data_IF_292313277343
#
_entry.id   IF_292313277343
#
_cell.length_a   1.000
_cell.length_b   1.000
_cell.length_c   1.000
_cell.angle_alpha   90.00
_cell.angle_beta   90.00
_cell.angle_gamma   90.00
#
_symmetry.space_group_name_H-M   'P 1'
#
loop_
_entity.id
_entity.type
_entity.pdbx_description
1 polymer ?
#
# COMPACT_ATOMS: atom_id res chain seq x y z
N UNK A 1 4.62 -11.83 2.59
CA UNK A 1 4.33 -10.62 3.07
C UNK A 1 3.18 -9.99 3.02
N UNK A 2 2.43 -9.82 1.81
CA UNK A 2 0.70 -9.69 1.69
C UNK A 2 0.13 -10.92 3.04
N UNK A 3 0.17 -12.11 2.66
CA UNK A 3 -0.55 -13.10 3.97
C UNK A 3 -0.58 -12.88 5.05
N UNK A 4 0.78 -12.30 5.37
CA UNK A 4 1.12 -11.96 6.66
C UNK A 4 -0.15 -10.78 7.39
N UNK A 5 -0.20 -9.67 6.26
CA UNK A 5 -0.44 -8.27 6.67
C UNK A 5 -2.34 -8.96 6.66
N UNK A 6 -2.69 -9.67 6.18
CA UNK A 6 -4.05 -9.77 5.82
C UNK A 6 -4.49 -10.73 6.86
N UNK A 7 -3.42 -11.87 7.67
CA UNK A 7 -3.91 -12.89 8.46
C UNK A 7 -3.94 -12.10 10.10
N UNK A 8 -3.37 -11.12 9.98
CA UNK A 8 -3.43 -9.82 11.37
C UNK A 8 -4.52 -9.53 11.25
N UNK A 9 -5.86 -9.75 10.33
CA UNK A 9 -7.00 -8.90 10.42
C UNK A 9 -7.98 -9.91 10.78
N UNK A 10 -7.73 -11.09 11.23
CA UNK A 10 -8.84 -12.25 11.66
C UNK A 10 -9.76 -12.64 10.50
N UNK A 11 -9.63 -12.59 9.32
CA UNK A 11 -10.64 -12.80 7.93
C UNK A 11 -9.85 -14.25 7.89
N UNK A 12 -10.09 -14.88 8.71
CA UNK A 12 -10.28 -16.33 8.41
C UNK A 12 -11.79 -17.12 8.30
N UNK A 13 -12.20 -16.48 7.09
CA UNK A 13 -13.28 -17.00 6.58
C UNK A 13 -13.33 -16.78 5.05
N UNK A 14 -13.60 -17.99 4.23
CA UNK A 14 -13.27 -18.65 3.06
C UNK A 14 -14.05 -17.66 2.51
N UNK A 15 -12.48 -16.30 1.64
CA UNK A 15 -13.06 -15.33 0.77
C UNK A 15 -13.76 -16.02 -0.32
N UNK A 16 -14.83 -15.51 -1.04
CA UNK A 16 -15.19 -16.13 -2.16
C UNK A 16 -13.81 -16.11 -3.10
N UNK A 17 -13.55 -16.86 -3.86
CA UNK A 17 -12.80 -16.97 -4.77
C UNK A 17 -12.42 -15.91 -6.29
N UNK A 18 -11.59 -15.17 -6.06
CA UNK A 18 -11.39 -14.10 -7.05
C UNK A 18 -11.83 -14.61 -8.23
N UNK A 19 -12.27 -13.89 -9.49
CA UNK A 19 -12.75 -14.11 -10.75
C UNK A 19 -11.53 -13.79 -11.54
N UNK A 20 -11.06 -14.32 -12.29
CA UNK A 20 -9.86 -13.61 -13.26
C UNK A 20 -10.82 -12.44 -14.15
N UNK A 21 -9.62 -11.30 -14.18
CA UNK A 21 -10.04 -10.67 -14.76
C UNK A 21 -8.97 -10.21 -16.04
N UNK A 22 -9.06 -9.15 -16.85
CA UNK A 22 -8.09 -9.16 -18.10
C UNK A 22 -8.29 -7.68 -18.23
N UNK A 23 -7.52 -6.26 -17.86
CA UNK A 23 -7.80 -4.91 -17.77
C UNK A 23 -6.60 -4.99 -19.58
N UNK A 24 -7.41 -3.73 -20.03
CA UNK A 24 -6.72 -3.62 -21.31
C UNK A 24 -5.30 -3.17 -21.35
N UNK A 25 -4.81 -2.36 -20.31
CA UNK A 25 -4.21 -1.66 -20.14
C UNK A 25 -3.18 -2.20 -18.94
N UNK A 26 -3.74 -3.02 -17.81
CA UNK A 26 -2.84 -3.69 -16.72
C UNK A 26 -2.74 -4.85 -16.73
N UNK A 27 -2.94 -5.69 -17.86
CA UNK A 27 -2.77 -6.94 -18.18
C UNK A 27 -4.04 -8.03 -17.14
N UNK A 28 -3.62 -9.06 -17.07
CA UNK A 28 -4.37 -10.16 -16.05
C UNK A 28 -3.99 -10.05 -14.86
N UNK A 29 -5.05 -10.40 -14.19
CA UNK A 29 -5.20 -10.55 -12.77
C UNK A 29 -5.69 -11.84 -12.38
N UNK A 30 -4.92 -12.83 -12.16
CA UNK A 30 -5.49 -14.24 -11.93
C UNK A 30 -5.80 -14.31 -10.28
N UNK A 31 -6.48 -15.21 -10.28
CA UNK A 31 -7.17 -15.86 -9.17
C UNK A 31 -5.89 -16.92 -9.10
N UNK A 32 -5.36 -16.81 -7.93
CA UNK A 32 -4.27 -17.67 -6.97
C UNK A 32 -4.76 -18.45 -5.81
N UNK A 33 -6.29 -18.92 -5.73
CA UNK A 33 -7.09 -19.57 -5.00
C UNK A 33 -6.89 -19.22 -3.50
N UNK A 34 -6.43 -18.19 -3.31
CA UNK A 34 -6.15 -16.92 -1.82
C UNK A 34 -7.74 -16.27 -1.55
N UNK A 35 -7.86 -15.65 -2.72
CA UNK A 35 -9.47 -14.71 -2.36
C UNK A 35 -8.73 -13.29 -2.99
N UNK A 36 -7.69 -13.20 -3.36
CA UNK A 36 -7.53 -12.22 -3.57
C UNK A 36 -6.90 -12.11 -5.12
N UNK A 37 -6.90 -11.01 -5.81
CA UNK A 37 -6.65 -11.09 -7.19
C UNK A 37 -4.64 -10.92 -6.85
N UNK A 38 -4.15 -11.68 -8.28
CA UNK A 38 -2.65 -11.21 -8.42
C UNK A 38 -2.51 -9.90 -8.56
N UNK A 39 -1.17 -9.51 -8.45
CA UNK A 39 -1.06 -7.81 -8.59
C UNK A 39 -0.20 -8.02 -9.36
N UNK A 40 -0.56 -7.10 -10.34
CA UNK A 40 0.30 -6.63 -11.70
C UNK A 40 1.35 -5.42 -10.85
N UNK A 41 2.23 -5.10 -12.24
CA UNK A 41 3.28 -4.83 -11.59
C UNK A 41 3.16 -3.90 -12.48
N UNK A 42 3.24 -2.26 -11.71
CA UNK A 42 3.29 -1.10 -12.91
C UNK A 42 4.02 -0.12 -12.60
N UNK A 43 4.94 0.56 -13.53
CA UNK A 43 5.60 1.65 -13.47
C UNK A 43 5.50 2.71 -12.57
N UNK A 44 5.94 3.43 -11.85
CA UNK A 44 5.79 3.96 -10.67
C UNK A 44 7.28 5.27 -10.02
N UNK A 45 7.48 6.47 -11.04
CA UNK A 45 8.31 6.75 -10.60
C UNK A 45 9.90 6.39 -10.89
N UNK A 46 9.88 5.70 -12.14
CA UNK A 46 10.92 5.21 -11.94
C UNK A 46 11.26 3.35 -11.60
N UNK A 47 10.59 3.13 -10.60
CA UNK A 47 10.38 2.01 -10.12
C UNK A 47 9.50 0.76 -10.68
N UNK A 48 9.43 -0.38 -10.33
CA UNK A 48 8.22 -1.00 -10.50
C UNK A 48 7.61 -1.49 -9.04
N UNK A 49 6.18 -0.96 -9.11
CA UNK A 49 5.38 -0.95 -8.10
C UNK A 49 4.38 -2.33 -8.41
N UNK A 50 4.07 -2.66 -7.19
CA UNK A 50 2.63 -3.78 -7.58
C UNK A 50 1.00 -2.77 -7.21
N UNK A 51 0.02 -3.24 -8.49
CA UNK A 51 -1.11 -2.61 -8.08
C UNK A 51 -2.02 -3.89 -7.90
N UNK A 52 -3.01 -3.19 -6.91
CA UNK A 52 -4.21 -4.76 -6.82
C UNK A 52 -5.78 -3.82 -6.55
N UNK A 53 -6.02 -3.68 -7.88
CA UNK A 53 -8.02 -2.86 -7.43
C UNK A 53 -8.61 -3.76 -6.47
N UNK A 54 -9.16 -2.83 -6.16
CA UNK A 54 -10.49 -3.67 -4.89
C UNK A 54 -11.21 -4.23 -5.92
N UNK A 55 -11.66 -5.26 -5.27
CA UNK A 55 -12.80 -6.27 -5.38
C UNK A 55 -14.13 -6.60 -4.43
N UNK A 56 -14.63 -6.78 -4.80
CA UNK A 56 -16.53 -7.12 -3.74
C UNK A 56 -17.06 -8.63 -4.87
N UNK A 57 -16.89 -9.17 -3.30
CA UNK A 57 -17.10 -10.71 -3.83
C UNK A 57 -16.49 -11.50 -4.86
N UNK A 58 -14.91 -11.01 -4.65
CA UNK A 58 -14.05 -11.77 -5.53
C UNK A 58 -14.26 -10.86 -7.38
N UNK A 59 -15.38 -10.06 -7.11
CA UNK A 59 -15.37 -9.33 -8.94
C UNK A 59 -14.21 -7.77 -8.83
N UNK A 60 -13.45 -7.42 -9.66
CA UNK A 60 -12.89 -6.54 -9.15
C UNK A 60 -13.77 -5.12 -9.80
N UNK A 61 -13.80 -3.82 -8.98
CA UNK A 61 -14.33 -2.75 -9.17
C UNK A 61 -13.49 -2.07 -9.95
N UNK A 62 -14.27 -2.10 -11.18
CA UNK A 62 -13.76 -1.38 -12.28
C UNK A 62 -12.90 0.30 -12.14
N UNK A 63 -13.77 1.14 -11.24
CA UNK A 63 -13.12 2.63 -11.06
C UNK A 63 -12.02 2.37 -9.93
N UNK A 64 -11.50 1.30 -9.47
CA UNK A 64 -9.67 0.86 -9.62
C UNK A 64 -8.68 1.28 -10.31
N UNK A 65 -9.25 0.91 -11.27
CA UNK A 65 -8.45 1.32 -12.53
C UNK A 65 -8.61 3.27 -13.18
N UNK A 66 -9.32 3.24 -13.06
CA UNK A 66 -9.63 4.95 -13.21
C UNK A 66 -8.75 5.70 -12.18
N UNK A 67 -9.02 5.02 -10.97
CA UNK A 67 -8.22 5.81 -9.67
C UNK A 67 -6.54 5.60 -10.08
N UNK A 68 -6.20 4.36 -10.56
CA UNK A 68 -4.83 4.10 -10.71
C UNK A 68 -4.35 4.88 -11.90
N UNK A 69 -5.27 5.11 -12.73
CA UNK A 69 -4.93 6.14 -14.05
C UNK A 69 -4.79 7.43 -13.67
N UNK A 70 -5.22 8.34 -12.71
CA UNK A 70 -5.48 9.24 -12.07
C UNK A 70 -4.03 9.78 -11.23
N UNK A 71 -3.83 8.63 -10.46
CA UNK A 71 -2.55 8.71 -9.74
C UNK A 71 -1.70 8.89 -10.88
N UNK A 72 -1.48 7.83 -11.65
CA UNK A 72 0.24 8.06 -12.59
C UNK A 72 -0.11 9.13 -13.50
N UNK A 73 -0.93 9.97 -13.21
CA UNK A 73 -0.85 11.89 -14.05
C UNK A 73 0.35 12.12 -13.09
N UNK A 74 0.44 12.09 -12.10
CA UNK A 74 1.20 12.95 -11.09
C UNK A 74 1.80 12.37 -10.00
N UNK A 75 2.72 11.78 -10.44
CA UNK A 75 3.22 10.35 -9.21
C UNK A 75 4.35 11.08 -8.34
N UNK A 76 4.89 12.32 -8.32
CA UNK A 76 5.69 13.14 -7.58
C UNK A 76 5.07 13.63 -6.92
N UNK A 77 3.99 14.33 -6.72
CA UNK A 77 2.85 15.02 -6.11
C UNK A 77 2.82 13.98 -4.98
N UNK A 78 1.90 12.43 -5.39
CA UNK A 78 1.35 11.73 -4.71
C UNK A 78 2.90 10.87 -3.67
N UNK A 79 3.95 10.44 -4.54
CA UNK A 79 5.40 10.44 -3.31
C UNK A 79 5.74 11.46 -2.40
N UNK A 80 5.16 13.04 -2.91
CA UNK A 80 5.43 13.83 -1.86
C UNK A 80 4.64 13.74 -0.53
N UNK A 81 3.26 13.64 -1.25
CA UNK A 81 1.98 13.90 0.06
C UNK A 81 2.33 12.42 0.77
N UNK A 82 2.57 11.36 0.06
CA UNK A 82 2.41 10.10 0.98
C UNK A 82 3.47 10.15 2.17
N UNK A 83 4.85 10.85 1.46
CA UNK A 83 6.12 10.73 1.92
C UNK A 83 5.56 11.75 3.91
N UNK A 84 5.17 13.36 3.57
CA UNK A 84 4.70 14.02 4.13
C UNK A 84 3.84 13.22 5.42
N UNK A 85 3.12 12.53 5.11
CA UNK A 85 2.14 12.62 5.91
C UNK A 85 2.74 11.19 6.81
N UNK A 86 3.51 10.07 5.98
CA UNK A 86 3.90 9.03 7.25
C UNK A 86 5.18 9.65 7.96
N UNK A 87 6.11 10.81 7.44
CA UNK A 87 6.99 11.46 8.55
C UNK A 87 6.02 11.99 10.17
N UNK A 88 4.73 12.69 9.58
CA UNK A 88 3.94 13.34 10.32
C UNK A 88 3.34 12.40 11.03
N UNK A 89 2.70 10.96 10.97
CA UNK A 89 2.46 10.43 11.63
C UNK A 89 2.86 9.23 12.41
N UNK A 90 3.71 8.36 11.53
CA UNK A 90 4.56 7.29 11.94
C UNK A 90 5.89 7.76 12.45
N UNK A 91 6.71 8.25 12.14
CA UNK A 91 8.05 8.83 12.39
C UNK A 91 8.21 9.27 13.95
N UNK A 92 6.92 9.66 14.95
CA UNK A 92 6.76 10.30 16.36
C UNK A 92 6.45 8.35 17.04
N UNK A 93 5.60 7.80 16.50
CA UNK A 93 5.32 5.92 17.02
C UNK A 93 6.69 5.24 16.88
N UNK A 94 7.31 5.58 15.86
CA UNK A 94 8.66 4.85 15.76
C UNK A 94 9.75 5.44 17.03
N UNK A 95 9.87 6.77 17.16
CA UNK A 95 11.01 7.15 18.22
C UNK A 95 10.18 7.03 19.61
N UNK A 96 8.76 7.11 19.95
CA UNK A 96 8.93 7.13 21.17
C UNK A 96 8.77 5.93 21.75
N UNK A 97 8.20 4.59 20.49
CA UNK A 97 7.92 2.99 20.96
C UNK A 97 8.51 2.17 20.38
N UNK A 98 9.18 2.39 19.42
CA UNK A 98 10.04 1.70 18.72
C UNK A 98 11.52 1.41 18.57
N UNK A 99 12.00 2.74 18.65
CA UNK A 99 13.42 2.82 18.78
C UNK A 99 14.09 2.14 19.90
N UNK A 100 15.26 1.31 19.66
CA UNK A 100 15.37 0.45 20.76
C UNK A 100 17.26 1.62 20.04
N UNK A 101 17.89 2.06 21.17
CA UNK A 101 18.92 2.48 20.60
C UNK A 101 20.40 1.73 21.24
N UNK A 102 20.05 0.38 21.66
CA UNK A 102 20.97 -1.17 21.53
C UNK A 102 21.15 -1.94 20.25
N UNK A 103 20.20 -1.54 19.79
CA UNK A 103 19.82 -2.35 18.20
C UNK A 103 19.78 -1.68 16.98
N UNK A 104 19.71 -0.18 17.16
CA UNK A 104 19.48 0.90 15.70
C UNK A 104 19.95 2.04 15.62
N UNK A 105 20.40 2.13 15.03
CA UNK A 105 20.73 3.97 14.62
C UNK A 105 19.65 5.27 14.74
N UNK A 106 19.85 5.70 15.71
CA UNK A 106 18.85 6.94 15.32
C UNK A 106 18.42 7.73 14.02
N UNK A 107 17.49 7.29 13.74
CA UNK A 107 17.22 7.94 12.15
C UNK A 107 16.60 9.48 12.46
N UNK A 108 16.71 10.35 11.31
CA UNK A 108 15.80 11.65 11.00
C UNK A 108 15.16 11.25 10.75
N UNK A 109 13.85 12.56 9.98
CA UNK A 109 12.82 12.34 9.71
C UNK A 109 12.88 11.63 7.98
N UNK A 110 13.81 12.16 7.72
CA UNK A 110 13.77 12.64 6.35
C UNK A 110 14.82 10.71 6.12
N UNK A 111 15.90 10.42 7.25
CA UNK A 111 16.08 8.90 7.26
C UNK A 111 15.29 7.84 7.49
N UNK A 112 14.21 8.16 7.90
CA UNK A 112 13.16 7.20 8.09
C UNK A 112 12.47 7.12 7.29
N UNK A 113 12.23 7.89 6.32
CA UNK A 113 11.67 7.87 5.41
C UNK A 113 11.95 7.22 3.86
N UNK A 114 13.84 7.44 3.97
CA UNK A 114 14.08 6.86 3.04
C UNK A 114 14.24 5.44 3.05
N UNK A 115 14.38 5.06 4.08
CA UNK A 115 14.31 3.72 4.43
C UNK A 115 12.90 2.97 3.62
N UNK A 116 11.75 3.93 3.66
CA UNK A 116 10.56 3.34 3.21
C UNK A 116 10.37 2.97 2.03
N UNK A 117 10.64 1.96 1.50
CA UNK A 117 10.23 1.24 -0.18
C UNK A 117 8.85 0.72 -0.45
N UNK A 118 8.07 1.68 -1.68
CA UNK A 118 6.76 1.57 -1.90
C UNK A 118 6.47 0.45 -2.58
N UNK A 119 6.04 -0.64 -1.93
CA UNK A 119 5.64 -1.94 -2.65
C UNK A 119 4.31 -1.73 -3.16
N UNK A 120 3.58 -1.83 -2.60
CA UNK A 120 2.57 -1.70 -3.20
C UNK A 120 1.42 -0.74 -3.37
N UNK A 121 0.12 -0.21 -4.53
CA UNK A 121 -1.03 0.28 -4.43
C UNK A 121 -2.13 0.00 -4.58
N UNK A 122 -2.93 -0.04 -3.96
CA UNK A 122 -4.16 -0.25 -3.66
C UNK A 122 -5.34 0.88 -3.73
N UNK A 123 -6.21 0.39 -4.86
CA UNK A 123 -7.01 1.39 -5.14
C UNK A 123 -8.77 1.02 -5.02
N UNK A 124 -9.71 1.80 -4.62
CA UNK A 124 -10.49 1.36 -4.72
C UNK A 124 -12.02 2.15 -5.14
N UNK A 125 -13.31 2.06 -4.90
CA UNK A 125 -14.48 2.88 -5.20
C UNK A 125 -14.14 4.65 -4.65
N UNK A 126 -14.67 4.98 -5.59
CA UNK A 126 -14.89 6.46 -4.46
C UNK A 126 -13.16 7.05 -5.23
N UNK A 127 -12.74 6.86 -5.86
CA UNK A 127 -11.33 7.34 -5.65
C UNK A 127 -9.90 6.60 -4.35
N UNK A 128 -11.08 6.27 -3.91
CA UNK A 128 -10.24 5.74 -2.62
C UNK A 128 -8.61 4.78 -2.91
N UNK A 129 -7.79 5.35 -2.38
CA UNK A 129 -6.28 4.75 -2.28
C UNK A 129 -5.40 4.49 -0.89
N UNK A 130 -4.40 3.34 -1.02
CA UNK A 130 -4.05 2.60 -0.02
C UNK A 130 -2.18 2.60 -0.67
N UNK A 131 -1.03 3.19 -0.08
CA UNK A 131 -0.08 3.24 -0.36
C UNK A 131 1.09 1.88 0.81
N UNK A 132 0.97 0.85 0.88
CA UNK A 132 1.88 -0.46 1.39
C UNK A 132 3.44 -0.35 1.10
N UNK A 133 4.08 0.57 2.25
CA UNK A 133 5.71 0.18 2.41
C UNK A 133 6.17 -0.37 3.21
N UNK A 134 7.41 -1.22 2.38
CA UNK A 134 8.59 -1.83 2.95
C UNK A 134 9.09 -1.21 4.13
N UNK A 135 9.43 -1.21 5.15
CA UNK A 135 9.79 -0.29 5.85
C UNK A 135 10.84 -0.66 6.66
N UNK A 136 11.58 -2.21 6.05
CA UNK A 136 13.05 -2.53 6.14
C UNK A 136 12.95 -3.07 8.32
N UNK A 137 12.49 -3.48 8.22
CA UNK A 137 11.80 -4.05 9.81
C UNK A 137 11.92 -2.91 11.23
N UNK A 138 11.43 -1.71 10.59
CA UNK A 138 11.27 -0.17 11.13
C UNK A 138 10.36 -0.78 12.21
N UNK A 139 9.36 -1.41 11.88
CA UNK A 139 8.46 -1.62 12.80
C UNK A 139 7.55 -3.08 13.13
N UNK A 140 9.43 -3.89 12.85
CA UNK A 140 9.17 -5.46 13.65
C UNK A 140 8.43 -6.49 12.16
N UNK A 141 7.40 -6.78 12.71
CA UNK A 141 6.20 -7.77 11.16
C UNK A 141 5.38 -6.45 10.83
N UNK A 142 5.01 -5.61 10.94
CA UNK A 142 4.01 -4.45 10.65
C UNK A 142 4.63 -3.44 9.73
N UNK A 143 3.91 -3.55 8.45
CA UNK A 143 4.02 -2.53 7.28
C UNK A 143 3.40 -0.85 7.51
N UNK A 144 3.82 -0.43 7.33
CA UNK A 144 3.61 1.07 6.98
C UNK A 144 2.70 1.09 6.16
N UNK A 145 1.53 2.19 5.79
CA UNK A 145 0.54 2.63 5.13
C UNK A 145 0.37 3.57 5.22
N UNK A 146 0.20 4.03 4.44
CA UNK A 146 -0.63 5.87 4.34
C UNK A 146 -1.95 5.04 3.21
N UNK A 147 -3.00 5.82 3.80
CA UNK A 147 -4.62 5.98 3.18
C UNK A 147 -4.88 7.50 2.85
N UNK A 148 -5.69 7.45 1.91
CA UNK A 148 -6.39 8.46 1.65
C UNK A 148 -7.05 8.43 -0.39
N UNK A 149 -7.78 9.50 -0.52
CA UNK A 149 -8.77 9.71 -1.65
C UNK A 149 -7.76 10.40 -2.60
N UNK A 150 -8.28 10.45 -4.25
CA UNK A 150 -7.96 11.27 -5.04
C UNK A 150 -8.27 12.61 -4.88
N UNK A 151 -9.37 12.84 -4.10
CA UNK A 151 -10.09 14.55 -4.21
C UNK A 151 -9.41 15.08 -2.17
N UNK A 152 -9.58 14.03 -1.48
CA UNK A 152 -9.05 14.24 -0.38
C UNK A 152 -7.38 14.56 -0.26
N UNK A 153 -6.23 14.02 -0.92
CA UNK A 153 -5.35 13.48 -0.95
C UNK A 153 -5.09 12.53 -0.13
N UNK A 154 -3.40 12.22 0.70
CA UNK A 154 -3.18 11.39 1.47
C UNK A 154 -3.45 12.32 3.13
N UNK A 155 -4.25 11.25 3.48
CA UNK A 155 -5.58 11.60 5.11
C UNK A 155 -4.37 11.27 6.20
N UNK A 156 -4.59 10.39 6.29
CA UNK A 156 -3.02 9.72 7.18
C UNK A 156 -2.28 8.11 6.83
N UNK A 157 -1.86 8.11 8.03
CA UNK A 157 -0.61 7.14 7.70
C UNK A 157 -0.38 6.22 9.12
N UNK A 158 -0.45 4.69 9.44
CA UNK A 158 -0.35 3.68 10.71
C UNK A 158 0.29 2.80 10.20
N UNK A 159 0.63 1.87 10.83
CA UNK A 159 1.35 0.46 11.07
C UNK A 159 0.12 -0.40 10.73
N UNK A 160 0.10 -1.89 9.85
CA UNK A 160 -0.90 -2.70 9.83
C UNK A 160 -0.02 -3.98 9.63
N UNK A 161 -0.46 -4.82 10.52
CA UNK A 161 -0.24 -6.25 10.74
C UNK A 161 -0.60 -7.21 11.64
#
# INVERSE_FOLDING_TARGET
>A
MLRRILEGLGLSRSLPRAVPYTHPRYGHFADDGTGIHEHVKVEWDGRSVFFAPDSLGGVVIEDSFDTMDALLQDTERWNQETRATIIRDCYPLWAENWFDPGAHQHLTENQFADRLILQSICTGEGGSVSFYFDDDEIFGEHAVVAFGTLQGGIEEATMEG
#
